data_IF_070394319299
#
_entry.id   IF_070394319299
#
_cell.length_a   1.000
_cell.length_b   1.000
_cell.length_c   1.000
_cell.angle_alpha   90.00
_cell.angle_beta   90.00
_cell.angle_gamma   90.00
#
_symmetry.space_group_name_H-M   'P 1'
#
loop_
_entity.id
_entity.type
_entity.pdbx_description
1 polymer ?
#
# COMPACT_ATOMS: atom_id res chain seq x y z
N UNK A 1 1.10 22.05 -11.88
CA UNK A 1 1.06 20.51 -12.47
C UNK A 1 1.14 19.67 -11.17
N UNK A 2 0.46 18.90 -11.04
CA UNK A 2 0.48 17.82 -9.40
C UNK A 2 0.44 16.56 -10.52
N UNK A 3 1.31 15.97 -9.69
CA UNK A 3 1.34 14.45 -10.14
C UNK A 3 -0.29 13.42 -9.80
N UNK A 4 -0.52 12.90 -10.39
CA UNK A 4 -1.59 12.14 -11.18
C UNK A 4 -1.83 11.14 -9.58
N UNK A 5 -0.61 10.81 -8.88
CA UNK A 5 -0.83 10.15 -7.68
C UNK A 5 -1.28 11.53 -6.53
N UNK A 6 -0.56 12.40 -6.60
CA UNK A 6 -0.59 13.74 -5.56
C UNK A 6 -1.67 13.99 -5.77
N UNK A 7 -2.71 14.44 -6.70
CA UNK A 7 -3.77 15.40 -7.07
C UNK A 7 -4.94 13.97 -6.27
N UNK A 8 -5.54 15.18 -5.16
CA UNK A 8 -6.79 14.68 -4.55
C UNK A 8 -7.73 13.95 -5.55
N UNK A 9 -8.23 14.62 -6.82
CA UNK A 9 -8.71 14.25 -7.67
C UNK A 9 -8.35 14.07 -8.81
N UNK A 10 -8.79 13.15 -10.01
CA UNK A 10 -8.44 13.42 -11.17
C UNK A 10 -10.12 12.89 -11.74
N UNK A 11 -9.76 13.90 -13.58
CA UNK A 11 -11.18 13.78 -13.96
C UNK A 11 -11.10 12.29 -14.71
N UNK A 12 -12.34 11.82 -14.58
CA UNK A 12 -12.55 10.84 -14.89
C UNK A 12 -13.50 10.58 -15.96
N UNK A 13 -13.87 11.80 -17.13
CA UNK A 13 -14.88 11.87 -18.02
C UNK A 13 -14.75 10.73 -19.06
N UNK A 14 -15.56 9.96 -19.67
CA UNK A 14 -15.70 8.96 -20.38
C UNK A 14 -14.88 8.81 -21.48
N UNK A 15 -14.73 10.53 -22.22
CA UNK A 15 -14.06 10.94 -23.36
C UNK A 15 -12.28 10.58 -23.20
N UNK A 16 -11.97 9.92 -24.07
CA UNK A 16 -10.22 9.76 -24.14
C UNK A 16 -9.75 10.79 -24.41
N UNK A 17 -8.53 11.03 -24.50
CA UNK A 17 -7.24 11.84 -25.47
C UNK A 17 -6.91 10.82 -26.04
N UNK A 18 -6.45 11.69 -27.77
CA UNK A 18 -5.86 10.98 -28.65
C UNK A 18 -5.11 9.77 -28.60
N UNK A 19 -3.76 10.45 -27.63
CA UNK A 19 -3.18 9.38 -26.68
C UNK A 19 -3.11 8.36 -26.02
N UNK A 20 -4.81 8.54 -25.19
CA UNK A 20 -4.95 7.28 -24.45
C UNK A 20 -5.89 5.99 -25.05
N UNK A 21 -5.56 5.47 -23.93
CA UNK A 21 -6.72 4.20 -24.10
C UNK A 21 -7.85 3.63 -23.02
N UNK A 22 -8.84 3.10 -23.19
CA UNK A 22 -9.95 2.94 -22.97
C UNK A 22 -9.91 1.34 -22.36
N UNK A 23 -10.49 1.38 -21.29
CA UNK A 23 -10.32 -0.67 -20.75
C UNK A 23 -11.84 -0.58 -19.37
N UNK A 24 -12.47 -1.34 -20.20
CA UNK A 24 -13.96 -1.74 -19.84
C UNK A 24 -13.43 -2.63 -18.41
N UNK A 25 -13.61 -1.95 -17.68
CA UNK A 25 -12.88 -3.22 -16.11
C UNK A 25 -14.05 -4.39 -15.93
N UNK A 26 -13.05 -5.45 -15.74
CA UNK A 26 -13.67 -6.77 -15.17
C UNK A 26 -13.44 -6.83 -13.84
N UNK A 27 -12.35 -6.80 -13.37
CA UNK A 27 -12.02 -7.26 -11.85
C UNK A 27 -10.51 -6.64 -11.14
N UNK A 28 -10.90 -5.52 -9.99
CA UNK A 28 -10.16 -4.96 -9.62
C UNK A 28 -9.14 -6.11 -8.51
N UNK A 29 -8.03 -6.40 -8.89
CA UNK A 29 -7.01 -5.99 -7.17
C UNK A 29 -6.69 -5.23 -6.35
N UNK A 30 -7.15 -4.77 -5.32
CA UNK A 30 -7.09 -3.71 -4.12
C UNK A 30 -5.52 -3.98 -2.92
N UNK A 31 -5.07 -3.32 -3.35
CA UNK A 31 -3.51 -3.26 -2.54
C UNK A 31 -4.25 -3.85 -1.31
N UNK A 32 -3.43 -5.03 -0.59
CA UNK A 32 -3.97 -5.41 0.70
C UNK A 32 -3.91 -4.80 2.35
N UNK A 33 -3.35 -3.89 2.30
CA UNK A 33 -3.21 -3.14 3.30
C UNK A 33 -4.38 -2.19 3.33
N UNK A 34 -4.59 -1.51 1.81
CA UNK A 34 -5.86 -0.73 1.79
C UNK A 34 -7.50 -1.62 1.90
N UNK A 35 -6.90 -2.52 1.04
CA UNK A 35 -8.70 -3.61 1.32
C UNK A 35 -8.67 -4.16 2.81
N UNK A 36 -7.53 -4.16 3.96
CA UNK A 36 -8.02 -4.66 4.86
C UNK A 36 -8.53 -3.67 5.73
N UNK A 37 -8.08 -2.42 5.51
CA UNK A 37 -8.69 -1.37 6.24
C UNK A 37 -10.17 -1.05 5.60
N UNK A 38 -10.42 -1.08 4.42
CA UNK A 38 -11.85 -0.78 4.20
C UNK A 38 -12.73 -2.02 4.86
N UNK A 39 -11.86 -3.24 5.04
CA UNK A 39 -12.84 -4.65 5.40
C UNK A 39 -13.49 -3.81 6.99
N UNK A 40 -12.06 -3.77 7.51
CA UNK A 40 -12.35 -3.54 8.90
C UNK A 40 -13.41 -2.44 9.51
N UNK A 41 -13.01 -0.93 8.67
CA UNK A 41 -14.36 -0.26 9.11
C UNK A 41 -15.69 -0.21 8.96
N UNK A 42 -15.97 -1.60 7.57
CA UNK A 42 -17.15 -1.78 6.99
C UNK A 42 -17.57 -2.77 8.06
N UNK A 43 -16.36 -3.13 8.78
CA UNK A 43 -17.21 -4.44 10.32
C UNK A 43 -17.22 -5.73 9.31
N UNK A 44 -16.44 -5.98 8.33
CA UNK A 44 -16.42 -6.99 7.39
C UNK A 44 -17.83 -7.35 6.57
N UNK A 45 -18.83 -6.17 6.45
CA UNK A 45 -19.96 -6.41 5.89
C UNK A 45 -20.07 -6.25 4.29
N UNK A 46 -20.12 -6.86 3.43
CA UNK A 46 -20.17 -6.76 1.65
C UNK A 46 -20.34 -5.35 1.37
N UNK A 47 -22.03 -5.36 1.88
CA UNK A 47 -22.02 -3.88 0.74
C UNK A 47 -21.37 -2.80 1.48
N UNK A 48 -21.11 -2.94 2.90
CA UNK A 48 -20.33 -1.23 2.86
C UNK A 48 -19.33 -1.48 2.82
N UNK A 49 -18.75 -2.63 2.70
CA UNK A 49 -17.21 -2.48 1.37
C UNK A 49 -17.39 -2.02 0.20
N UNK A 50 -18.23 -2.59 -0.75
CA UNK A 50 -18.82 -2.36 -1.58
C UNK A 50 -19.08 -0.20 -2.14
N UNK A 51 -19.42 -0.25 -0.75
CA UNK A 51 -19.75 1.55 -0.43
C UNK A 51 -18.72 2.11 0.25
N UNK A 52 -17.95 1.91 0.56
CA UNK A 52 -16.49 2.44 1.11
C UNK A 52 -15.86 2.41 -0.63
N UNK A 53 -15.82 1.72 -1.43
CA UNK A 53 -15.06 1.39 -2.63
C UNK A 53 -15.40 2.41 -3.32
N UNK A 54 -16.97 2.20 -4.05
CA UNK A 54 -17.47 3.39 -4.55
C UNK A 54 -17.75 4.49 -3.94
N UNK A 55 -17.47 5.15 -2.90
CA UNK A 55 -17.03 6.66 -2.36
C UNK A 55 -15.97 6.95 -2.61
N UNK A 56 -15.07 6.27 -2.42
CA UNK A 56 -13.32 6.35 -3.04
C UNK A 56 -13.46 6.89 -4.35
N UNK A 57 -13.97 5.79 -4.91
CA UNK A 57 -13.40 6.50 -6.42
C UNK A 57 -14.44 7.70 -6.93
N UNK A 58 -15.79 7.65 -6.49
CA UNK A 58 -16.67 8.52 -7.32
C UNK A 58 -16.00 10.36 -6.21
N UNK A 59 -15.48 10.10 -5.24
CA UNK A 59 -14.88 11.42 -4.71
C UNK A 59 -13.75 11.76 -5.49
N UNK A 60 -12.62 10.94 -5.75
CA UNK A 60 -11.25 10.86 -6.04
C UNK A 60 -10.84 11.03 -7.64
N UNK A 61 -11.85 10.09 -8.41
CA UNK A 61 -12.00 10.26 -10.13
C UNK A 61 -10.91 8.70 -10.36
N UNK A 62 -10.45 8.03 -9.29
CA UNK A 62 -9.22 7.05 -8.97
C UNK A 62 -9.54 6.55 -8.03
N UNK A 63 -8.96 5.04 -7.36
CA UNK A 63 -8.62 4.58 -6.30
C UNK A 63 -7.53 4.39 -5.83
N UNK A 64 -7.76 5.52 -4.46
CA UNK A 64 -6.54 5.88 -4.02
C UNK A 64 -7.03 6.09 -2.68
N UNK A 65 -7.38 4.63 -1.53
CA UNK A 65 -7.39 5.00 -0.22
C UNK A 65 -6.63 6.51 0.58
N UNK A 66 -7.25 7.14 1.20
CA UNK A 66 -6.57 8.44 1.87
C UNK A 66 -6.16 7.74 2.65
N UNK A 67 -7.00 7.03 3.64
CA UNK A 67 -5.78 6.02 4.96
C UNK A 67 -5.14 5.55 4.72
N UNK A 68 -4.60 4.97 3.48
CA UNK A 68 -3.36 3.90 3.10
C UNK A 68 -2.42 4.47 2.46
N UNK A 69 -2.89 5.29 1.45
CA UNK A 69 -2.30 5.93 0.47
C UNK A 69 -2.21 4.88 -0.79
N UNK A 70 -2.84 3.88 -0.98
CA UNK A 70 -2.47 2.78 -1.59
C UNK A 70 -3.75 2.70 -2.34
N UNK A 71 -3.58 1.58 -3.93
CA UNK A 71 -4.92 1.59 -4.51
C UNK A 71 -4.81 0.36 -5.16
N UNK A 72 -4.13 -0.57 -6.47
CA UNK A 72 -4.25 -1.59 -6.50
C UNK A 72 -4.18 -1.46 -8.03
N UNK A 73 -4.61 -2.83 -8.34
CA UNK A 73 -4.55 -3.24 -10.54
C UNK A 73 -5.68 -3.51 -10.37
N UNK A 74 -5.54 -3.30 -12.08
CA UNK A 74 -6.82 -3.75 -12.97
C UNK A 74 -6.81 -4.69 -13.63
N UNK A 75 -7.19 -5.82 -14.39
CA UNK A 75 -8.17 -6.51 -15.22
C UNK A 75 -9.52 -6.39 -16.43
N UNK A 76 -9.05 -5.95 -17.58
CA UNK A 76 -10.39 -5.79 -18.45
C UNK A 76 -9.86 -6.07 -19.59
N UNK A 77 -10.75 -5.65 -20.89
CA UNK A 77 -11.01 -5.24 -22.12
C UNK A 77 -10.91 -3.95 -22.60
N UNK A 78 -10.17 -4.30 -23.19
CA UNK A 78 -9.51 -2.73 -24.38
C UNK A 78 -11.06 -2.66 -24.94
N UNK A 79 -11.61 -1.32 -24.40
CA UNK A 79 -12.92 -0.97 -25.40
C UNK A 79 -12.47 0.27 -26.54
N UNK A 80 -11.48 1.09 -26.34
CA UNK A 80 -11.21 2.09 -26.96
C UNK A 80 -10.18 2.54 -27.09
N UNK A 81 -9.29 2.99 -28.39
CA UNK A 81 -7.74 3.20 -28.26
C UNK A 81 -7.68 4.67 -29.01
N UNK A 82 -7.22 5.74 -28.62
CA UNK A 82 -7.15 7.23 -29.56
C UNK A 82 -5.89 7.10 -30.70
N UNK A 83 -6.82 7.95 -31.45
CA UNK A 83 -6.01 8.04 -32.80
C UNK A 83 -4.13 8.01 -32.68
N UNK A 84 -3.76 8.93 -32.24
CA UNK A 84 -2.30 9.06 -31.83
C UNK A 84 -1.48 8.49 -30.79
N UNK A 85 -2.46 7.20 -29.96
CA UNK A 85 -1.62 6.09 -29.08
C UNK A 85 -0.72 5.59 -29.95
N UNK A 86 0.91 5.54 -29.32
CA UNK A 86 1.50 4.82 -30.03
C UNK A 86 1.33 3.11 -30.03
N UNK A 87 0.61 2.57 -29.02
CA UNK A 87 0.33 0.70 -29.40
C UNK A 87 1.43 0.23 -29.78
N UNK A 88 2.08 0.63 -29.06
CA UNK A 88 3.55 -0.64 -29.43
C UNK A 88 3.63 -1.83 -29.37
N UNK A 89 2.70 -2.45 -28.39
CA UNK A 89 2.44 -4.25 -28.41
C UNK A 89 1.25 -4.44 -29.37
N UNK A 90 0.59 -3.80 -29.75
CA UNK A 90 -0.47 -3.78 -31.60
C UNK A 90 -1.90 -4.22 -30.66
N UNK A 91 -2.15 -4.11 -29.64
CA UNK A 91 -3.23 -3.97 -28.70
C UNK A 91 -4.72 -3.51 -29.78
N UNK A 92 -5.84 -4.46 -29.59
CA UNK A 92 -6.96 -3.93 -30.28
C UNK A 92 -8.05 -3.99 -29.15
N UNK A 93 -9.25 -3.28 -29.53
CA UNK A 93 -10.82 -3.35 -29.31
C UNK A 93 -10.68 -4.82 -28.80
N UNK A 94 -11.12 -5.03 -27.99
CA UNK A 94 -11.80 -6.69 -27.60
C UNK A 94 -10.79 -7.44 -26.80
N UNK A 95 -9.63 -6.72 -26.64
CA UNK A 95 -8.32 -7.62 -25.54
C UNK A 95 -8.85 -7.74 -24.50
N UNK A 96 -8.37 -8.77 -23.96
CA UNK A 96 -7.78 -8.87 -22.51
C UNK A 96 -7.07 -8.78 -21.82
N UNK A 97 -6.77 -7.26 -21.43
CA UNK A 97 -5.21 -7.01 -20.57
C UNK A 97 -5.89 -6.89 -19.20
N UNK A 98 -4.28 -6.94 -18.56
CA UNK A 98 -4.19 -6.72 -17.09
C UNK A 98 -3.49 -5.34 -16.92
N UNK A 99 -3.24 -4.45 -16.07
CA UNK A 99 -2.90 -2.93 -16.02
C UNK A 99 -2.49 -3.31 -14.67
N UNK A 100 -0.96 -2.97 -14.74
CA UNK A 100 0.28 -3.34 -13.44
C UNK A 100 0.38 -2.57 -13.38
N UNK A 101 -0.26 -1.32 -13.79
CA UNK A 101 -0.45 0.50 -12.57
C UNK A 101 -0.86 0.94 -11.54
N UNK A 102 -0.56 1.43 -10.94
CA UNK A 102 -1.41 1.82 -9.54
C UNK A 102 -1.99 2.44 -9.80
N UNK A 103 -3.86 2.05 -9.64
CA UNK A 103 -5.10 2.75 -9.52
C UNK A 103 -4.94 4.33 -8.95
N UNK A 104 -4.02 4.53 -8.47
CA UNK A 104 -4.04 5.93 -7.75
C UNK A 104 -3.44 6.70 -8.34
N UNK A 105 -3.06 6.50 -9.69
CA UNK A 105 -2.18 7.35 -10.40
C UNK A 105 -3.57 7.35 -11.89
N UNK A 106 -4.27 6.62 -11.78
CA UNK A 106 -5.48 6.34 -13.03
C UNK A 106 -6.56 6.77 -13.43
N UNK A 107 -7.26 7.74 -14.24
CA UNK A 107 -8.69 7.64 -13.99
C UNK A 107 -9.90 6.44 -13.93
N UNK A 108 -10.53 6.62 -12.88
CA UNK A 108 -10.86 5.48 -12.99
C UNK A 108 -12.98 5.87 -12.60
N UNK A 109 -13.69 4.98 -13.12
CA UNK A 109 -15.14 5.18 -12.96
C UNK A 109 -15.51 3.39 -12.35
N UNK A 110 -16.60 3.59 -11.88
CA UNK A 110 -17.11 2.14 -11.09
C UNK A 110 -18.60 2.18 -11.08
N UNK A 111 -19.30 2.16 -12.01
CA UNK A 111 -20.95 1.56 -12.17
C UNK A 111 -21.22 1.38 -11.30
N UNK A 112 -20.93 -0.20 -10.87
CA UNK A 112 -21.48 -1.25 -9.55
C UNK A 112 -20.22 -2.45 -9.72
N UNK A 113 -20.44 -2.49 -7.98
CA UNK A 113 -19.44 -3.89 -7.95
C UNK A 113 -20.69 -5.10 -7.79
N UNK A 114 -20.01 -6.07 -8.17
CA UNK A 114 -20.97 -7.65 -8.37
C UNK A 114 -20.64 -8.37 -7.29
N UNK A 115 -19.31 -8.68 -7.37
CA UNK A 115 -19.39 -9.53 -6.19
C UNK A 115 -17.70 -9.01 -5.67
N UNK A 116 -17.61 -9.46 -4.18
CA UNK A 116 -16.23 -9.79 -3.73
C UNK A 116 -15.02 -10.81 -3.11
N UNK A 117 -14.10 -10.68 -3.32
CA UNK A 117 -13.15 -12.01 -3.05
C UNK A 117 -12.08 -11.48 -2.09
N UNK A 118 -12.68 -11.88 -0.75
CA UNK A 118 -11.80 -11.21 0.42
C UNK A 118 -10.48 -11.93 0.54
N UNK A 119 -10.53 -13.66 -0.16
CA UNK A 119 -9.18 -14.36 0.00
C UNK A 119 -8.14 -13.59 -0.63
N UNK A 120 -8.22 -13.10 -1.57
CA UNK A 120 -7.38 -12.60 -2.81
C UNK A 120 -7.69 -10.66 -3.08
N UNK A 121 -8.35 -10.34 -2.20
CA UNK A 121 -8.37 -8.38 -2.16
C UNK A 121 -8.76 -8.45 -3.44
N UNK A 122 -9.81 -8.93 -3.78
CA UNK A 122 -10.42 -8.93 -5.44
C UNK A 122 -11.92 -7.96 -5.54
N UNK A 123 -12.24 -7.58 -5.96
CA UNK A 123 -13.68 -7.35 -6.70
C UNK A 123 -14.05 -7.55 -8.42
N UNK A 124 -15.04 -7.79 -8.24
CA UNK A 124 -15.65 -7.74 -9.47
C UNK A 124 -16.49 -6.70 -9.72
N UNK A 125 -16.28 -5.74 -10.62
CA UNK A 125 -17.02 -4.78 -11.48
C UNK A 125 -17.01 -4.03 -12.97
N UNK A 126 -18.18 -3.20 -12.85
CA UNK A 126 -18.37 -2.96 -14.25
C UNK A 126 -17.68 -1.32 -14.03
N UNK A 127 -17.41 -0.96 -15.23
CA UNK A 127 -17.02 0.66 -15.28
C UNK A 127 -15.94 0.90 -16.41
N UNK A 128 -15.19 1.48 -16.06
CA UNK A 128 -13.83 1.89 -17.01
C UNK A 128 -12.49 2.46 -16.50
N UNK A 129 -11.26 2.28 -16.93
CA UNK A 129 -10.10 2.88 -16.65
C UNK A 129 -9.51 3.90 -17.95
N UNK A 130 -9.09 4.86 -17.72
CA UNK A 130 -8.60 5.71 -18.60
C UNK A 130 -6.93 5.65 -18.54
N UNK A 131 -6.15 5.30 -19.75
CA UNK A 131 -4.54 4.88 -19.50
C UNK A 131 -3.82 5.65 -20.12
N UNK A 132 -3.32 6.60 -20.15
CA UNK A 132 -1.46 7.09 -21.17
C UNK A 132 -0.82 6.12 -21.36
N UNK A 133 -0.50 6.63 -22.69
CA UNK A 133 0.85 6.01 -23.59
C UNK A 133 1.46 5.08 -22.90
N UNK A 134 1.72 5.11 -21.65
CA UNK A 134 3.29 4.82 -20.73
C UNK A 134 2.85 3.83 -20.03
N UNK A 135 1.67 3.73 -19.74
CA UNK A 135 1.18 3.21 -19.08
C UNK A 135 1.41 1.53 -19.27
N UNK A 136 2.20 0.43 -18.09
CA UNK A 136 2.15 -0.53 -18.71
C UNK A 136 1.03 -1.58 -18.27
N UNK A 137 0.76 -2.31 -19.92
CA UNK A 137 -0.54 -3.27 -19.65
C UNK A 137 -0.11 -4.85 -20.80
N UNK A 138 -0.18 -5.93 -20.32
CA UNK A 138 -0.09 -6.80 -20.90
C UNK A 138 -1.36 -7.83 -21.41
N UNK A 139 -1.35 -8.33 -22.84
CA UNK A 139 -2.49 -9.28 -23.13
C UNK A 139 -2.04 -10.46 -21.49
N UNK A 140 -3.86 -10.38 -21.21
CA UNK A 140 -4.08 -11.60 -20.72
C UNK A 140 -3.36 -13.00 -20.49
N UNK A 141 -3.01 -13.59 -19.78
CA UNK A 141 -1.99 -14.47 -20.13
C UNK A 141 -3.18 -16.01 -19.97
N UNK A 142 -3.30 -16.92 -21.34
CA UNK A 142 -4.42 -17.42 -21.47
C UNK A 142 -4.25 -19.12 -20.60
N UNK A 143 -5.22 -19.66 -19.67
CA UNK A 143 -5.18 -21.25 -19.52
C UNK A 143 -4.76 -20.62 -18.03
N UNK A 144 -4.93 -19.61 -17.60
CA UNK A 144 -4.09 -19.59 -16.15
C UNK A 144 -5.21 -18.98 -15.11
N UNK A 145 -4.96 -19.11 -13.43
CA UNK A 145 -6.52 -19.02 -12.94
C UNK A 145 -6.11 -17.25 -12.79
N UNK A 146 -6.94 -16.06 -13.05
CA UNK A 146 -6.99 -14.54 -13.04
C UNK A 146 -6.56 -14.20 -11.86
N UNK A 147 -7.53 -14.70 -10.79
CA UNK A 147 -7.23 -14.40 -9.29
C UNK A 147 -5.64 -14.46 -8.73
N UNK A 148 -4.88 -15.23 -9.34
CA UNK A 148 -3.79 -15.56 -8.64
C UNK A 148 -2.75 -15.36 -9.81
N UNK A 149 -2.73 -14.22 -10.66
CA UNK A 149 -2.40 -13.74 -11.86
C UNK A 149 -2.41 -12.57 -11.01
N UNK A 150 -3.77 -11.72 -11.12
CA UNK A 150 -3.34 -10.65 -10.47
C UNK A 150 -2.88 -10.25 -8.97
N UNK A 151 -2.89 -11.10 -8.35
CA UNK A 151 -1.89 -11.34 -6.75
C UNK A 151 -0.92 -11.63 -7.15
N UNK A 152 -0.08 -12.39 -7.86
CA UNK A 152 1.03 -12.25 -8.00
C UNK A 152 1.75 -10.91 -8.76
N UNK A 153 1.30 -10.37 -9.92
CA UNK A 153 1.57 -9.19 -10.65
C UNK A 153 1.97 -7.71 -9.77
N UNK A 154 1.07 -8.03 -8.91
CA UNK A 154 0.83 -6.89 -7.62
C UNK A 154 1.75 -6.70 -7.12
N UNK A 155 2.45 -7.91 -6.70
CA UNK A 155 3.54 -8.22 -6.20
C UNK A 155 5.12 -8.84 -7.10
N UNK A 156 5.14 -8.24 -7.84
CA UNK A 156 5.63 -8.86 -8.95
C UNK A 156 6.98 -7.99 -9.21
N UNK A 157 7.51 -6.66 -8.41
CA UNK A 157 8.67 -6.49 -8.59
C UNK A 157 9.70 -6.75 -6.62
N UNK A 158 8.91 -7.29 -5.89
CA UNK A 158 9.20 -7.50 -5.03
C UNK A 158 9.60 -9.05 -4.98
N UNK A 159 8.45 -9.99 -5.94
CA UNK A 159 9.12 -11.33 -6.00
C UNK A 159 10.03 -11.46 -6.79
N UNK A 160 10.64 -10.21 -7.92
CA UNK A 160 11.64 -10.60 -9.24
C UNK A 160 12.92 -9.77 -7.55
N UNK A 161 12.89 -8.81 -7.23
CA UNK A 161 13.81 -8.57 -6.05
C UNK A 161 14.34 -9.46 -5.18
N UNK A 162 13.70 -10.41 -4.48
CA UNK A 162 13.65 -11.80 -3.61
C UNK A 162 14.51 -12.56 -4.18
N UNK A 163 13.77 -13.17 -5.38
CA UNK A 163 14.67 -13.72 -6.38
C UNK A 163 15.58 -13.82 -6.51
N UNK A 164 15.66 -12.73 -7.38
CA UNK A 164 17.29 -12.06 -7.80
C UNK A 164 18.33 -11.76 -6.22
N UNK A 165 18.02 -11.69 -5.33
CA UNK A 165 18.62 -11.50 -3.94
C UNK A 165 19.08 -12.53 -3.15
N UNK A 166 18.09 -13.96 -3.53
CA UNK A 166 18.04 -15.32 -3.05
C UNK A 166 19.57 -16.03 -3.62
N UNK A 167 19.70 -15.67 -4.86
CA UNK A 167 20.92 -16.55 -5.79
C UNK A 167 22.15 -16.81 -4.92
N UNK A 168 22.54 -17.56 -4.81
CA UNK A 168 23.50 -18.02 -3.94
C UNK A 168 23.30 -18.27 -2.48
N UNK A 169 22.59 -18.31 -1.98
CA UNK A 169 22.11 -17.72 -0.46
C UNK A 169 21.37 -19.51 -0.18
N UNK A 170 21.79 -19.81 1.60
CA UNK A 170 21.48 -20.71 1.94
C UNK A 170 20.11 -20.89 3.06
N UNK A 171 20.53 -20.15 3.99
CA UNK A 171 19.15 -19.45 5.03
C UNK A 171 18.50 -18.62 4.54
N UNK A 172 16.96 -19.03 4.80
CA UNK A 172 16.37 -17.83 4.27
C UNK A 172 15.09 -17.81 5.28
N UNK A 173 14.26 -16.60 5.66
CA UNK A 173 13.30 -16.49 6.54
C UNK A 173 12.29 -15.80 5.80
N UNK A 174 11.06 -16.05 6.15
CA UNK A 174 10.11 -15.28 5.50
C UNK A 174 8.51 -14.87 6.79
N UNK A 175 8.64 -13.74 6.80
CA UNK A 175 7.25 -13.49 8.22
C UNK A 175 6.42 -12.69 7.44
N UNK A 176 4.69 -13.15 7.95
CA UNK A 176 4.01 -12.85 8.13
C UNK A 176 2.91 -12.99 7.96
N UNK A 177 1.47 -12.55 8.13
CA UNK A 177 0.30 -13.08 8.50
C UNK A 177 -0.50 -13.57 7.17
N UNK A 178 -0.35 -13.82 6.25
CA UNK A 178 -0.97 -13.96 5.23
C UNK A 178 -0.48 -15.21 4.50
N UNK A 179 -1.07 -16.46 4.57
CA UNK A 179 -0.17 -17.93 3.79
C UNK A 179 -0.11 -17.37 2.52
N UNK A 180 -0.81 -16.99 1.82
CA UNK A 180 -0.82 -16.75 0.31
C UNK A 180 0.61 -16.14 -0.04
N UNK A 181 0.63 -14.91 0.39
CA UNK A 181 1.54 -14.07 0.23
C UNK A 181 3.08 -14.76 1.09
N UNK A 182 3.17 -15.42 1.72
CA UNK A 182 4.31 -16.29 2.71
C UNK A 182 4.63 -17.45 1.85
N UNK A 183 4.04 -17.97 0.83
CA UNK A 183 4.05 -18.98 -0.20
C UNK A 183 4.40 -18.41 -1.21
N UNK A 184 3.97 -17.53 -1.83
CA UNK A 184 4.21 -16.55 -2.92
C UNK A 184 5.51 -16.39 -2.79
N UNK A 185 6.21 -15.08 -1.79
CA UNK A 185 7.35 -15.41 -1.58
C UNK A 185 8.72 -16.07 -1.33
N UNK A 186 7.91 -17.21 -0.36
CA UNK A 186 9.10 -18.66 -0.25
C UNK A 186 8.78 -19.37 -1.56
N UNK A 187 8.18 -19.21 -2.53
CA UNK A 187 7.92 -20.14 -3.74
C UNK A 187 8.88 -19.12 -4.60
N UNK A 188 9.17 -18.13 -4.73
CA UNK A 188 10.17 -17.21 -5.69
C UNK A 188 11.51 -17.68 -4.88
N UNK A 189 11.94 -17.68 -3.77
CA UNK A 189 12.87 -18.34 -2.91
C UNK A 189 13.52 -19.06 -3.74
N UNK A 190 12.72 -20.27 -3.39
CA UNK A 190 12.81 -21.92 -3.60
C UNK A 190 13.01 -21.97 -5.60
N UNK A 191 12.47 -21.01 -6.50
CA UNK A 191 13.11 -21.19 -8.14
C UNK A 191 14.09 -21.07 -7.98
N UNK A 192 15.58 -20.08 -7.32
CA UNK A 192 16.33 -19.98 -7.24
C UNK A 192 17.37 -20.19 -6.03
N UNK A 193 16.71 -20.79 -5.39
CA UNK A 193 17.82 -21.46 -4.48
C UNK A 193 18.11 -22.33 -4.63
N UNK A 194 19.34 -22.77 -4.04
CA UNK A 194 19.73 -24.11 -4.04
C UNK A 194 19.24 -24.98 -3.30
N UNK A 195 19.32 -26.63 -3.90
CA UNK A 195 18.20 -27.57 -3.44
C UNK A 195 18.25 -27.85 -1.52
N UNK A 196 19.58 -27.56 -1.47
CA UNK A 196 20.20 -27.69 0.08
C UNK A 196 19.56 -26.04 0.77
N UNK A 197 18.55 -25.36 0.33
CA UNK A 197 18.43 -24.01 1.25
C UNK A 197 17.10 -24.24 2.05
N UNK A 198 17.73 -23.86 3.30
CA UNK A 198 16.87 -23.59 4.19
C UNK A 198 15.31 -22.30 4.26
N UNK A 199 14.47 -23.02 4.28
CA UNK A 199 13.58 -22.02 3.91
C UNK A 199 12.17 -21.82 5.31
N UNK A 200 12.45 -20.86 6.46
CA UNK A 200 11.47 -20.74 7.51
C UNK A 200 10.98 -20.11 7.05
N UNK A 201 9.41 -20.26 7.45
CA UNK A 201 8.42 -19.05 7.78
C UNK A 201 8.23 -19.34 9.00
N UNK A 202 7.39 -17.58 9.70
CA UNK A 202 6.94 -17.61 10.76
C UNK A 202 5.71 -16.92 10.30
N UNK A 203 4.28 -17.48 10.72
CA UNK A 203 3.12 -17.22 10.47
C UNK A 203 2.46 -16.42 11.53
N UNK A 204 1.71 -15.47 11.47
CA UNK A 204 0.89 -14.94 12.65
C UNK A 204 -0.08 -15.90 12.68
N UNK A 205 -0.26 -16.45 14.33
CA UNK A 205 -1.09 -17.42 14.72
C UNK A 205 -2.42 -16.46 14.38
N UNK A 206 -2.72 -14.92 14.60
CA UNK A 206 -3.72 -14.27 14.43
C UNK A 206 -4.45 -14.38 12.81
N UNK A 207 -3.69 -15.18 11.97
CA UNK A 207 -4.32 -15.05 10.65
C UNK A 207 -5.57 -14.75 10.34
N UNK A 208 -6.38 -13.94 9.81
CA UNK A 208 -7.60 -13.95 9.61
C UNK A 208 -8.04 -15.17 8.30
N UNK A 209 -7.49 -15.08 7.57
CA UNK A 209 -7.92 -16.37 6.48
C UNK A 209 -6.51 -17.17 6.21
N UNK A 210 -7.58 -18.59 5.70
CA UNK A 210 -6.11 -19.41 5.99
C UNK A 210 -6.74 -20.47 4.94
N UNK A 211 -5.81 -20.27 3.78
CA UNK A 211 -6.04 -21.73 2.33
C UNK A 211 -5.45 -22.47 3.27
N UNK A 212 -6.96 -23.61 3.20
CA UNK A 212 -6.77 -25.08 3.67
C UNK A 212 -7.08 -26.15 1.91
N UNK A 213 -6.71 -27.38 2.38
CA UNK A 213 -7.05 -28.63 1.69
C UNK A 213 -5.14 -29.38 1.18
N UNK A 214 -5.75 -30.55 0.69
CA UNK A 214 -4.54 -31.24 0.88
C UNK A 214 -3.37 -30.68 -0.36
N UNK A 215 -3.99 -29.77 -1.32
CA UNK A 215 -2.85 -29.26 -2.06
C UNK A 215 -2.28 -28.16 -1.39
N UNK A 216 -2.57 -27.18 -0.59
CA UNK A 216 -1.50 -26.40 0.08
C UNK A 216 -0.95 -26.82 0.98
N UNK A 217 -1.17 -27.93 1.62
CA UNK A 217 -0.10 -28.61 2.70
C UNK A 217 0.68 -29.39 1.85
N UNK A 218 0.74 -29.95 0.54
CA UNK A 218 1.53 -30.16 0.11
C UNK A 218 2.93 -29.26 -0.45
N UNK A 219 2.26 -28.05 -0.95
CA UNK A 219 2.95 -26.54 -1.19
C UNK A 219 3.42 -26.05 -0.30
N UNK A 220 3.13 -25.89 0.85
CA UNK A 220 3.30 -26.05 2.17
C UNK A 220 4.82 -26.58 2.06
N UNK A 221 4.98 -27.78 2.46
CA UNK A 221 6.00 -28.95 2.15
C UNK A 221 7.45 -28.35 1.36
N UNK A 222 6.58 -28.25 -0.02
CA UNK A 222 7.52 -27.83 -0.90
C UNK A 222 8.38 -26.52 -0.65
N UNK A 223 7.64 -25.41 -0.47
CA UNK A 223 8.24 -24.13 0.12
C UNK A 223 8.98 -24.46 0.50
N UNK A 224 8.23 -24.22 2.46
CA UNK A 224 9.24 -24.26 3.45
C UNK A 224 9.49 -25.70 3.98
N UNK A 225 11.00 -25.18 4.69
CA UNK A 225 11.50 -26.18 5.38
C UNK A 225 10.98 -26.35 6.76
N UNK A 226 10.39 -25.42 7.60
CA UNK A 226 9.75 -25.19 8.75
C UNK A 226 8.77 -24.29 8.35
N UNK A 227 7.57 -24.69 9.17
CA UNK A 227 6.41 -23.28 9.31
C UNK A 227 5.86 -23.14 10.85
N UNK A 228 6.25 -22.21 11.79
CA UNK A 228 6.15 -21.86 13.02
C UNK A 228 4.93 -21.16 12.71
N UNK A 229 4.27 -21.02 13.79
CA UNK A 229 2.72 -20.42 14.27
C UNK A 229 3.09 -19.50 15.12
N UNK A 230 3.06 -18.22 15.18
CA UNK A 230 3.98 -17.45 16.57
C UNK A 230 2.88 -15.96 16.33
N UNK A 231 3.22 -15.46 17.61
CA UNK A 231 2.47 -14.11 17.65
C UNK A 231 4.14 -13.06 17.40
N UNK A 232 3.63 -12.67 15.95
CA UNK A 232 5.17 -11.84 15.38
C UNK A 232 5.53 -10.32 16.12
N UNK A 233 4.63 -10.26 17.06
CA UNK A 233 4.84 -9.12 17.95
C UNK A 233 5.74 -9.18 19.06
N UNK A 234 6.04 -10.65 19.47
CA UNK A 234 7.03 -11.25 20.07
C UNK A 234 8.36 -11.67 19.66
N UNK A 235 9.18 -10.32 19.15
CA UNK A 235 9.88 -10.73 18.52
C UNK A 235 11.53 -11.96 19.43
N UNK A 236 11.27 -11.20 20.39
CA UNK A 236 12.66 -12.38 21.24
C UNK A 236 11.83 -14.00 21.00
N UNK A 237 10.31 -13.94 21.32
CA UNK A 237 10.22 -15.72 21.77
C UNK A 237 10.18 -16.37 19.86
N UNK A 238 10.04 -15.21 18.72
CA UNK A 238 10.11 -15.68 17.73
C UNK A 238 11.34 -16.21 17.08
N UNK A 239 12.56 -15.35 17.42
CA UNK A 239 13.90 -16.23 17.64
C UNK A 239 14.05 -16.99 18.14
N UNK A 240 13.61 -17.32 19.24
CA UNK A 240 13.84 -18.53 20.15
C UNK A 240 13.35 -19.52 19.67
N UNK A 241 12.23 -19.70 19.13
CA UNK A 241 11.33 -20.75 18.64
C UNK A 241 12.05 -21.39 17.21
N UNK A 242 13.25 -20.54 16.67
CA UNK A 242 14.01 -20.55 14.97
C UNK A 242 15.34 -20.82 15.30
N UNK A 243 15.62 -21.25 16.46
CA UNK A 243 17.39 -20.77 16.95
C UNK A 243 17.86 -19.88 15.63
N UNK A 244 17.46 -18.72 15.73
CA UNK A 244 17.24 -18.06 14.79
C UNK A 244 18.04 -16.34 15.06
N UNK A 245 19.06 -16.27 16.04
CA UNK A 245 19.78 -14.71 15.99
C UNK A 245 20.53 -15.00 15.29
N UNK A 246 20.59 -14.09 14.21
CA UNK A 246 21.61 -13.70 13.61
C UNK A 246 22.34 -15.01 12.22
N UNK A 247 21.08 -15.34 11.94
CA UNK A 247 21.21 -17.21 10.84
C UNK A 247 20.94 -16.94 10.02
N UNK A 248 20.24 -16.14 9.07
CA UNK A 248 20.02 -15.97 7.89
C UNK A 248 20.33 -14.95 6.97
N UNK A 249 20.71 -15.40 5.80
CA UNK A 249 21.33 -14.72 4.81
C UNK A 249 20.32 -13.59 4.39
N UNK A 250 18.97 -13.83 3.74
CA UNK A 250 17.47 -12.94 3.61
C UNK A 250 16.37 -13.49 4.06
N UNK A 251 16.28 -12.48 5.16
CA UNK A 251 14.85 -12.25 5.49
C UNK A 251 13.99 -11.53 4.62
N UNK A 252 12.32 -11.73 4.43
CA UNK A 252 11.52 -11.07 3.72
C UNK A 252 10.42 -10.81 4.95
N UNK A 253 10.39 -9.78 5.03
CA UNK A 253 8.70 -9.27 5.86
C UNK A 253 7.60 -9.18 4.98
N UNK A 254 6.90 -9.50 5.09
CA UNK A 254 5.44 -9.80 4.38
C UNK A 254 4.11 -9.62 4.93
N UNK A 255 4.43 -8.89 6.40
CA UNK A 255 3.38 -8.54 7.47
C UNK A 255 2.95 -7.78 7.41
N UNK A 256 1.25 -7.80 7.46
CA UNK A 256 0.49 -6.10 6.76
C UNK A 256 0.36 -5.71 7.93
N UNK A 257 0.84 -5.54 9.38
CA UNK A 257 1.62 -5.48 11.13
C UNK A 257 2.48 -4.68 11.19
N UNK A 258 2.31 -3.59 11.97
CA UNK A 258 3.64 -2.71 12.26
C UNK A 258 4.22 -3.31 13.54
N UNK A 259 5.65 -3.32 13.30
CA UNK A 259 6.26 -4.35 14.87
C UNK A 259 6.83 -4.74 14.51
N UNK A 260 6.62 -5.88 13.37
CA UNK A 260 6.62 -7.37 12.70
C UNK A 260 8.30 -7.40 12.62
N UNK A 261 8.64 -6.19 12.12
CA UNK A 261 10.20 -5.70 11.42
C UNK A 261 11.62 -6.14 12.35
N UNK A 262 11.57 -5.98 13.93
CA UNK A 262 12.30 -6.50 14.62
C UNK A 262 12.46 -7.96 14.07
N UNK A 263 11.89 -8.99 14.07
CA UNK A 263 12.14 -10.52 13.87
C UNK A 263 13.35 -10.35 12.73
N UNK A 264 13.31 -9.64 11.99
CA UNK A 264 13.61 -9.66 10.18
C UNK A 264 15.14 -8.55 10.97
N UNK A 265 15.21 -8.41 11.52
CA UNK A 265 16.62 -7.66 11.80
C UNK A 265 17.27 -8.41 13.10
N UNK A 266 16.33 -8.79 13.62
CA UNK A 266 17.47 -9.93 14.66
C UNK A 266 18.29 -11.03 13.93
N UNK A 267 16.88 -11.26 12.96
CA UNK A 267 17.40 -12.95 12.48
C UNK A 267 18.07 -12.93 11.52
N UNK A 268 18.34 -11.93 10.43
CA UNK A 268 19.62 -11.71 9.61
C UNK A 268 20.54 -11.21 10.50
N UNK A 269 21.79 -12.07 10.00
CA UNK A 269 23.12 -12.35 9.92
C UNK A 269 23.98 -10.92 9.53
N UNK A 270 25.08 -10.70 10.22
CA UNK A 270 25.90 -9.48 9.72
C UNK A 270 26.24 -9.69 7.88
N UNK A 271 25.78 -8.44 7.29
CA UNK A 271 26.12 -8.18 6.02
C UNK A 271 24.72 -8.89 5.26
N UNK A 272 23.87 -9.68 5.84
CA UNK A 272 22.79 -10.26 5.60
C UNK A 272 21.96 -8.91 4.85
N UNK A 273 20.45 -9.45 4.14
CA UNK A 273 19.54 -8.34 3.25
C UNK A 273 18.61 -8.82 4.41
N UNK A 274 17.95 -7.96 4.74
CA UNK A 274 16.35 -7.84 4.80
C UNK A 274 15.67 -6.84 3.79
N UNK A 275 14.40 -7.84 3.06
CA UNK A 275 13.43 -7.25 1.93
C UNK A 275 12.25 -6.95 3.18
N UNK A 276 11.58 -5.85 3.35
CA UNK A 276 10.16 -5.56 3.64
C UNK A 276 9.88 -5.31 2.31
N UNK A 277 8.60 -6.42 2.20
CA UNK A 277 7.58 -6.22 1.36
C UNK A 277 6.16 -5.65 1.53
N UNK A 278 5.96 -5.07 2.63
CA UNK A 278 4.99 -4.66 2.68
C UNK A 278 4.95 -3.21 3.03
N UNK A 279 4.20 -2.42 2.53
CA UNK A 279 4.17 -0.72 2.69
C UNK A 279 3.68 0.01 4.03
N UNK A 280 3.36 -0.97 4.90
CA UNK A 280 2.96 -0.31 6.20
C UNK A 280 4.40 -0.82 7.33
N UNK A 281 5.18 -1.41 6.81
CA UNK A 281 6.43 -1.71 7.37
C UNK A 281 6.97 -0.50 7.31
N UNK A 282 7.38 -0.27 8.62
CA UNK A 282 8.41 1.09 9.29
C UNK A 282 9.71 0.66 9.22
N UNK A 283 10.35 0.86 8.06
CA UNK A 283 11.94 1.04 7.37
C UNK A 283 12.80 2.07 8.37
N UNK A 284 12.48 2.64 9.35
CA UNK A 284 13.23 3.70 10.51
C UNK A 284 13.51 3.02 11.36
N UNK A 285 12.82 1.72 11.54
CA UNK A 285 13.34 1.06 13.27
C UNK A 285 14.45 -0.33 12.65
N UNK A 286 15.02 -0.22 11.18
CA UNK A 286 16.14 -0.13 11.17
C UNK A 286 17.74 0.26 11.54
N UNK A 287 17.27 1.52 11.78
CA UNK A 287 18.13 2.76 12.12
C UNK A 287 17.89 3.14 13.58
N UNK A 288 17.12 2.47 14.64
CA UNK A 288 16.93 2.71 15.63
C UNK A 288 17.27 1.19 16.82
N UNK A 289 17.04 0.79 16.16
CA UNK A 289 18.09 -0.87 16.99
C UNK A 289 19.19 -1.12 16.23
N UNK A 290 20.20 -0.76 17.67
CA UNK A 290 21.31 -0.86 18.01
C UNK A 290 21.79 -2.16 17.51
N UNK A 291 21.09 -3.27 17.45
CA UNK A 291 21.82 -4.76 16.66
C UNK A 291 21.48 -4.39 15.25
N UNK A 292 20.69 -3.41 14.73
CA UNK A 292 20.73 -3.67 13.26
C UNK A 292 22.03 -2.93 12.78
N UNK A 293 23.27 -1.46 13.65
CA UNK A 293 23.95 -1.07 13.47
C UNK A 293 24.54 -1.76 13.34
N UNK A 294 25.37 -2.46 13.80
CA UNK A 294 26.06 -3.64 14.26
C UNK A 294 26.55 -4.36 13.29
N UNK A 295 25.02 -4.80 12.82
CA UNK A 295 25.27 -5.82 11.58
C UNK A 295 25.92 -5.56 10.19
N UNK A 296 25.53 -4.19 10.15
CA UNK A 296 25.71 -3.81 8.52
C UNK A 296 24.74 -4.50 7.54
N UNK A 297 23.87 -4.18 7.83
CA UNK A 297 22.36 -5.19 6.79
C UNK A 297 21.81 -4.58 5.83
N UNK A 298 21.92 -4.83 4.72
CA UNK A 298 21.54 -4.48 3.62
C UNK A 298 20.06 -4.24 3.22
N UNK A 299 19.11 -3.47 3.65
CA UNK A 299 17.89 -3.09 3.75
C UNK A 299 17.33 -2.78 2.55
N UNK A 300 16.06 -2.90 1.93
CA UNK A 300 15.29 -3.18 0.69
C UNK A 300 14.09 -2.80 1.11
N UNK A 301 13.62 -2.29 -0.14
CA UNK A 301 12.08 -2.21 0.33
C UNK A 301 11.57 -2.88 -0.58
N UNK A 302 9.73 -3.13 -0.44
CA UNK A 302 9.31 -3.29 -1.93
C UNK A 302 9.48 -2.73 -3.34
N UNK A 303 9.67 -3.29 -4.32
CA UNK A 303 9.73 -2.84 -5.63
C UNK A 303 8.30 -2.84 -6.69
N UNK A 304 8.38 -1.85 -7.56
CA UNK A 304 7.23 -1.67 -8.41
C UNK A 304 7.40 -2.88 -9.60
N UNK A 305 6.41 -2.63 -10.42
CA UNK A 305 6.16 -3.70 -11.14
C UNK A 305 7.02 -3.21 -12.32
N UNK A 306 7.81 -4.19 -13.18
CA UNK A 306 8.75 -4.08 -14.40
C UNK A 306 8.01 -5.18 -15.26
N UNK A 307 8.09 -4.30 -16.93
CA UNK A 307 7.57 -5.70 -18.13
C UNK A 307 8.37 -6.39 -18.04
N UNK A 308 9.63 -6.37 -17.95
CA UNK A 308 10.58 -7.80 -18.05
C UNK A 308 10.52 -8.82 -16.76
N UNK A 309 9.89 -8.64 -16.18
CA UNK A 309 9.26 -9.84 -14.45
C UNK A 309 8.27 -10.32 -15.62
N UNK A 310 7.48 -10.16 -16.31
CA UNK A 310 5.90 -10.66 -16.80
C UNK A 310 6.78 -12.26 -17.02
N UNK A 311 7.16 -12.87 -17.49
CA UNK A 311 7.71 -14.45 -17.96
C UNK A 311 8.05 -14.66 -16.63
N UNK A 312 8.73 -14.28 -15.30
CA UNK A 312 8.66 -14.73 -14.38
C UNK A 312 8.04 -14.84 -13.48
N UNK A 313 6.75 -14.04 -13.23
CA UNK A 313 5.86 -14.16 -12.92
C UNK A 313 4.90 -14.88 -13.03
N UNK A 314 4.51 -15.03 -14.73
CA UNK A 314 4.03 -16.13 -15.18
C UNK A 314 4.08 -17.69 -14.82
N UNK A 315 5.37 -17.96 -14.75
CA UNK A 315 5.75 -19.29 -14.17
C UNK A 315 5.33 -19.39 -13.15
N UNK A 316 5.36 -18.68 -11.95
CA UNK A 316 5.84 -18.99 -10.66
C UNK A 316 4.05 -19.02 -10.91
N UNK A 317 2.97 -18.53 -11.33
CA UNK A 317 1.36 -18.88 -11.07
C UNK A 317 1.41 -19.90 -11.73
N UNK A 318 1.87 -20.95 -12.94
CA UNK A 318 1.76 -22.19 -13.24
C UNK A 318 1.84 -22.99 -12.52
N UNK A 319 3.35 -22.82 -11.47
CA UNK A 319 3.97 -23.96 -10.69
C UNK A 319 2.86 -23.49 -9.52
N UNK A 320 2.08 -22.50 -8.89
CA UNK A 320 0.93 -22.69 -7.69
C UNK A 320 -0.30 -23.23 -7.83
N UNK A 321 -0.10 -22.88 -9.41
CA UNK A 321 -1.84 -22.67 -9.69
C UNK A 321 -2.82 -24.10 -9.42
N UNK A 322 -1.84 -25.55 -9.99
CA UNK A 322 -2.75 -26.54 -9.26
C UNK A 322 -2.79 -26.55 -7.70
N UNK A 323 -2.17 -25.92 -6.76
CA UNK A 323 -2.03 -26.36 -5.54
C UNK A 323 -3.21 -25.54 -4.94
N UNK A 324 -3.18 -24.38 -6.25
CA UNK A 324 -4.27 -23.24 -5.19
C UNK A 324 -5.48 -23.41 -5.55
N UNK A 325 -6.22 -23.87 -6.71
CA UNK A 325 -7.70 -23.85 -7.29
C UNK A 325 -8.55 -24.81 -7.04
N UNK A 326 -7.99 -25.98 -6.06
CA UNK A 326 -8.71 -26.15 -5.19
C UNK A 326 -8.57 -26.18 -3.67
N UNK A 327 -8.21 -24.97 -3.42
CA UNK A 327 -8.08 -24.72 -1.96
C UNK A 327 -9.52 -24.10 -1.27
N UNK A 328 -9.80 -24.82 0.00
CA UNK A 328 -10.72 -24.27 1.00
C UNK A 328 -10.71 -23.18 1.12
N UNK A 329 -10.98 -21.96 1.62
CA UNK A 329 -11.31 -20.65 2.40
C UNK A 329 -11.66 -21.35 3.63
N UNK A 330 -10.86 -20.71 4.66
CA UNK A 330 -11.29 -21.01 6.14
C UNK A 330 -11.39 -19.44 6.82
N UNK A 331 -12.49 -18.68 7.21
CA UNK A 331 -11.83 -17.61 8.04
C UNK A 331 -11.81 -18.06 9.29
N UNK A 332 -10.70 -17.83 10.05
CA UNK A 332 -10.63 -17.93 11.09
C UNK A 332 -10.72 -16.83 12.02
N UNK A 333 -12.42 -16.63 12.29
CA UNK A 333 -12.13 -15.47 13.40
C UNK A 333 -11.62 -15.46 14.73
N UNK A 334 -10.92 -14.36 15.10
CA UNK A 334 -10.13 -14.67 16.46
C UNK A 334 -11.12 -14.22 17.42
N UNK A 335 -11.63 -14.87 18.60
CA UNK A 335 -11.99 -14.14 19.71
C UNK A 335 -11.92 -12.81 19.77
N UNK A 336 -12.49 -12.14 19.86
CA UNK A 336 -12.53 -10.35 20.36
C UNK A 336 -11.51 -9.89 21.08
N UNK A 337 -10.42 -9.16 20.36
CA UNK A 337 -9.40 -8.55 21.11
C UNK A 337 -9.96 -7.08 20.90
N UNK A 338 -10.64 -6.62 21.35
CA UNK A 338 -10.86 -5.13 20.71
C UNK A 338 -10.11 -4.12 20.46
N UNK A 339 -8.44 -4.24 20.21
CA UNK A 339 -7.43 -3.68 20.41
C UNK A 339 -6.88 -3.16 19.26
N UNK A 340 -7.34 -3.67 18.11
CA UNK A 340 -7.15 -3.07 16.71
C UNK A 340 -8.01 -2.03 16.21
N UNK A 341 -8.05 -0.95 17.07
CA UNK A 341 -8.16 0.44 16.94
C UNK A 341 -6.56 1.16 17.15
N UNK A 342 -5.99 1.93 16.44
CA UNK A 342 -5.26 2.90 16.80
C UNK A 342 -4.08 2.83 17.73
N UNK A 343 -3.85 1.59 18.21
CA UNK A 343 -3.59 0.84 19.50
C UNK A 343 -1.56 1.50 20.01
N UNK A 344 -1.41 2.67 21.12
CA UNK A 344 -0.22 2.89 21.34
C UNK A 344 0.42 1.69 21.65
N UNK A 345 1.09 1.27 20.67
CA UNK A 345 2.79 -0.40 20.96
C UNK A 345 3.48 0.66 21.84
N UNK A 346 3.55 0.49 22.76
CA UNK A 346 4.06 0.87 24.25
C UNK A 346 5.49 -0.71 24.14
N UNK A 347 6.83 -0.55 23.22
CA UNK A 347 7.58 -1.22 23.45
C UNK A 347 8.45 -0.40 24.49
N UNK A 348 8.91 -1.38 25.92
CA UNK A 348 9.92 -1.40 26.43
C UNK A 348 11.57 -1.67 25.82
N UNK A 349 12.26 -1.06 25.69
CA UNK A 349 13.49 -1.42 25.23
C UNK A 349 14.41 -1.96 26.53
N UNK A 350 15.49 -2.83 26.44
CA UNK A 350 16.08 -3.18 27.21
C UNK A 350 17.19 -1.93 28.07
N UNK A 351 17.29 -0.62 27.48
CA UNK A 351 17.36 0.17 28.24
C UNK A 351 16.79 0.93 28.91
N UNK A 352 15.17 0.33 29.17
CA UNK A 352 14.48 1.27 29.79
C UNK A 352 13.42 2.47 29.01
N UNK A 353 13.90 2.74 27.83
CA UNK A 353 13.24 3.63 27.21
C UNK A 353 12.05 3.38 26.67
N UNK A 354 10.59 3.94 26.78
CA UNK A 354 9.40 4.09 26.67
C UNK A 354 9.48 4.22 24.80
N UNK A 355 9.39 3.60 24.18
CA UNK A 355 8.99 4.10 22.71
C UNK A 355 7.93 4.02 22.34
N UNK A 356 7.11 4.93 21.94
CA UNK A 356 5.54 4.96 21.23
C UNK A 356 5.82 5.04 19.45
N UNK A 357 4.99 4.07 19.54
CA UNK A 357 4.89 4.16 17.78
C UNK A 357 3.41 4.62 17.61
N UNK A 358 3.21 5.27 16.47
CA UNK A 358 1.60 5.59 16.50
C UNK A 358 1.62 6.30 14.83
N UNK A 359 1.31 5.03 14.06
CA UNK A 359 1.05 5.69 12.47
C UNK A 359 2.12 5.33 12.08
N UNK A 360 2.87 6.58 11.38
CA UNK A 360 4.28 6.96 10.43
C UNK A 360 4.98 7.66 11.61
N UNK A 361 4.22 7.86 12.96
CA UNK A 361 5.15 8.97 14.05
C UNK A 361 5.80 7.85 14.69
N UNK A 362 7.31 8.01 14.81
CA UNK A 362 7.80 7.04 15.76
C UNK A 362 8.66 7.84 17.11
N UNK A 363 8.29 8.36 18.54
CA UNK A 363 8.83 9.12 19.16
C UNK A 363 9.39 8.36 20.25
N UNK A 364 10.14 8.94 21.09
CA UNK A 364 10.82 8.42 22.43
C UNK A 364 10.11 9.42 23.31
N UNK A 365 10.05 10.47 23.43
CA UNK A 365 9.86 11.67 24.34
C UNK A 365 8.78 11.62 25.12
N UNK A 366 8.47 12.28 26.21
CA UNK A 366 7.52 12.35 27.09
C UNK A 366 7.00 13.41 26.62
N UNK A 367 7.41 14.79 26.15
CA UNK A 367 6.99 15.82 25.33
C UNK A 367 6.21 15.50 23.86
N UNK A 368 6.65 14.51 23.05
CA UNK A 368 6.04 14.01 22.22
C UNK A 368 4.42 13.48 22.11
N UNK A 369 4.72 12.60 23.51
CA UNK A 369 3.65 11.67 24.07
C UNK A 369 2.31 12.37 24.16
N UNK A 370 2.94 13.74 25.06
CA UNK A 370 1.49 14.38 25.37
C UNK A 370 1.24 15.32 23.84
N UNK A 371 1.99 15.60 23.25
CA UNK A 371 1.38 16.61 21.73
C UNK A 371 0.64 15.10 21.28
N UNK A 372 0.84 14.31 21.06
CA UNK A 372 -0.16 13.23 20.14
C UNK A 372 -1.55 12.67 21.01
N UNK A 373 -1.81 12.89 22.31
CA UNK A 373 -2.60 12.38 23.15
C UNK A 373 -3.53 14.26 22.63
N UNK A 374 -3.39 15.41 22.54
CA UNK A 374 -3.80 16.42 21.94
C UNK A 374 -3.99 16.26 20.78
N UNK A 375 -3.01 15.88 20.06
CA UNK A 375 -3.44 15.85 18.40
C UNK A 375 -4.89 14.90 18.57
N UNK A 376 -5.27 13.72 18.93
CA UNK A 376 -5.66 12.79 19.20
C UNK A 376 -7.60 13.17 20.20
N UNK A 377 -6.73 14.29 20.59
CA UNK A 377 -8.34 14.72 21.39
C UNK A 377 -8.96 15.83 20.66
N UNK A 378 -8.54 16.90 19.97
CA UNK A 378 -8.17 17.97 18.99
C UNK A 378 -8.76 17.08 17.44
N UNK A 379 -8.33 16.37 16.92
CA UNK A 379 -8.94 15.46 15.64
C UNK A 379 -10.03 15.06 15.74
N UNK A 380 -10.71 14.63 16.72
CA UNK A 380 -12.73 14.61 17.44
C UNK A 380 -13.49 16.16 17.40
N UNK A 381 -12.58 17.40 17.10
CA UNK A 381 -13.42 18.68 16.70
C UNK A 381 -13.15 19.28 15.41
N UNK A 382 -14.32 20.08 14.94
CA UNK A 382 -14.20 20.80 13.84
C UNK A 382 -13.81 22.05 14.11
N UNK A 383 -12.77 22.64 14.23
CA UNK A 383 -11.65 23.80 14.83
C UNK A 383 -9.89 24.00 14.14
N UNK A 384 -9.89 25.15 14.45
CA UNK A 384 -8.72 25.50 14.00
C UNK A 384 -7.41 24.91 14.46
N UNK A 385 -6.42 24.99 14.00
CA UNK A 385 -5.54 24.14 14.77
C UNK A 385 -3.88 24.75 14.34
N UNK A 386 -3.15 25.48 15.25
CA UNK A 386 -1.81 25.87 15.27
C UNK A 386 -0.77 25.07 15.67
N UNK A 387 0.20 24.57 14.71
CA UNK A 387 1.13 23.84 15.13
C UNK A 387 2.08 24.71 14.79
N UNK A 388 3.15 25.03 16.41
CA UNK A 388 4.29 25.39 16.32
C UNK A 388 5.31 24.78 16.26
N UNK A 389 6.27 25.14 15.91
CA UNK A 389 7.89 24.07 16.19
C UNK A 389 9.02 24.81 15.08
N UNK A 390 10.10 24.29 15.68
CA UNK A 390 11.15 24.35 14.72
C UNK A 390 11.38 23.81 13.48
N UNK A 391 12.23 24.39 12.37
CA UNK A 391 11.75 23.71 11.11
C UNK A 391 12.43 22.25 11.06
N UNK A 392 12.05 21.26 10.25
CA UNK A 392 11.86 19.80 10.53
C UNK A 392 11.65 19.11 11.62
N UNK A 393 11.05 19.31 12.34
CA UNK A 393 10.11 18.66 13.53
C UNK A 393 9.51 17.73 13.30
N UNK A 394 8.40 17.73 12.07
CA UNK A 394 7.73 17.03 11.58
C UNK A 394 6.52 17.75 11.81
N UNK A 395 5.88 19.18 11.85
CA UNK A 395 4.67 19.93 12.16
C UNK A 395 3.62 19.10 10.89
N UNK A 396 4.41 18.87 9.31
CA UNK A 396 3.68 18.13 8.52
C UNK A 396 3.02 16.66 9.22
N UNK A 397 3.60 15.86 9.88
CA UNK A 397 3.45 14.43 10.20
C UNK A 397 2.45 14.69 11.13
N UNK A 398 2.24 15.85 12.26
CA UNK A 398 1.11 15.91 13.32
C UNK A 398 -0.21 16.73 12.38
N UNK A 399 -0.02 17.37 11.24
CA UNK A 399 -0.99 17.18 10.35
C UNK A 399 -1.35 16.96 10.08
N UNK A 400 -0.47 15.74 9.44
CA UNK A 400 -1.17 14.58 8.83
C UNK A 400 -2.37 13.46 9.62
N UNK A 401 -1.62 13.47 11.29
CA UNK A 401 -2.27 12.22 12.27
C UNK A 401 -3.52 13.44 12.78
N UNK A 402 -3.58 14.37 12.34
CA UNK A 402 -4.80 15.61 13.19
C UNK A 402 -6.15 14.63 12.14
N UNK A 403 -5.30 14.79 10.57
CA UNK A 403 -6.60 14.62 9.56
C UNK A 403 -6.80 13.33 9.36
N UNK A 404 -5.84 12.29 9.53
CA UNK A 404 -6.32 11.02 9.40
C UNK A 404 -7.05 10.56 10.83
N UNK A 405 -7.24 10.98 11.92
CA UNK A 405 -8.04 10.87 12.86
C UNK A 405 -9.26 11.69 13.16
N UNK A 406 -9.26 12.74 12.59
CA UNK A 406 -10.31 13.50 12.35
C UNK A 406 -11.91 12.61 11.41
N UNK A 407 -13.00 13.55 11.88
CA UNK A 407 -14.45 13.10 11.39
C UNK A 407 -14.14 13.33 9.38
N UNK A 408 -13.24 14.24 9.43
CA UNK A 408 -13.18 14.34 7.29
C UNK A 408 -12.13 13.48 7.10
N UNK A 409 -11.51 12.39 8.09
CA UNK A 409 -10.28 11.61 6.97
C UNK A 409 -10.69 11.26 5.59
N UNK A 410 -11.86 10.85 5.08
CA UNK A 410 -11.87 10.19 3.97
C UNK A 410 -12.80 11.30 2.71
N UNK A 411 -12.44 12.75 3.82
CA UNK A 411 -12.30 13.76 2.71
C UNK A 411 -11.14 14.79 2.58
N UNK A 412 -10.84 15.50 1.48
CA UNK A 412 -9.74 16.22 1.06
C UNK A 412 -8.92 16.80 2.02
N UNK A 413 -7.55 16.36 1.85
CA UNK A 413 -6.41 16.73 2.74
C UNK A 413 -5.41 17.98 1.96
N UNK A 414 -5.55 19.18 1.62
CA UNK A 414 -4.77 19.95 0.88
C UNK A 414 -3.74 20.39 1.80
N UNK A 415 -2.33 20.50 1.12
CA UNK A 415 -1.25 20.65 1.60
C UNK A 415 -0.76 22.10 0.93
N UNK A 416 -0.44 23.16 1.58
CA UNK A 416 -0.14 24.44 0.68
C UNK A 416 1.36 24.81 1.37
N UNK A 417 2.03 25.03 1.17
CA UNK A 417 3.35 25.42 1.65
C UNK A 417 3.66 26.70 1.35
N UNK A 418 3.00 27.93 1.80
CA UNK A 418 3.08 29.53 1.43
C UNK A 418 4.04 30.06 1.30
N UNK A 419 5.47 29.56 1.38
CA UNK A 419 6.26 30.00 1.09
C UNK A 419 6.77 29.81 -0.61
N UNK A 420 6.06 28.84 -1.05
CA UNK A 420 6.02 28.43 -2.36
C UNK A 420 5.67 29.24 -3.42
N UNK A 421 4.77 29.82 -2.91
CA UNK A 421 3.51 30.36 -3.96
C UNK A 421 3.92 32.24 -3.90
N UNK A 422 4.20 32.79 -5.56
CA UNK A 422 4.76 34.13 -5.29
C UNK A 422 3.36 34.77 -5.05
N UNK A 423 3.73 36.04 -4.27
CA UNK A 423 2.60 37.01 -3.39
C UNK A 423 1.62 37.53 -4.64
N UNK A 424 2.43 37.36 -5.54
CA UNK A 424 1.18 38.35 -6.80
C UNK A 424 0.13 36.61 -7.13
N UNK A 425 0.30 35.87 -6.73
CA UNK A 425 -0.61 34.61 -7.14
C UNK A 425 -0.84 33.98 -6.18
N UNK A 426 -0.94 34.50 -5.05
CA UNK A 426 -1.42 33.73 -3.51
C UNK A 426 -3.38 34.28 -3.60
N UNK A 427 -3.66 35.09 -3.89
CA UNK A 427 -4.85 35.48 -4.09
C UNK A 427 -6.01 34.82 -4.81
N UNK A 428 -5.10 34.18 -6.29
CA UNK A 428 -5.65 33.45 -7.28
C UNK A 428 -5.74 32.20 -6.68
N UNK A 429 -4.87 31.42 -6.25
CA UNK A 429 -4.21 30.29 -5.67
C UNK A 429 -5.11 30.11 -4.54
N UNK A 430 -5.24 30.88 -3.84
CA UNK A 430 -6.16 30.24 -2.25
C UNK A 430 -7.73 30.42 -2.77
N UNK A 431 -8.14 31.35 -3.41
CA UNK A 431 -9.77 31.51 -3.89
C UNK A 431 -10.08 31.13 -4.75
N UNK A 432 -9.16 31.10 -5.96
CA UNK A 432 -9.58 31.04 -7.61
C UNK A 432 -9.64 32.48 -8.19
N UNK A 433 -10.07 31.83 -9.41
CA UNK A 433 -10.07 33.15 -10.47
C UNK A 433 -11.78 32.83 -11.39
N UNK A 434 -12.47 33.66 -10.89
CA UNK A 434 -13.70 33.53 -12.51
C UNK A 434 -13.13 33.90 -13.24
N UNK A 435 -14.15 33.41 -14.98
CA UNK A 435 -13.98 33.56 -16.38
C UNK A 435 -14.30 34.81 -16.23
N UNK A 436 -12.97 36.06 -16.76
CA UNK A 436 -13.29 37.15 -16.70
C UNK A 436 -12.87 37.47 -18.46
N UNK A 437 -14.11 37.56 -19.78
CA UNK A 437 -13.32 37.71 -20.38
C UNK A 437 -12.80 38.98 -21.00
N UNK A 438 -13.71 40.24 -20.23
CA UNK A 438 -12.51 41.14 -20.04
C UNK A 438 -11.13 41.85 -20.01
N UNK A 439 -10.53 40.68 -18.81
CA UNK A 439 -9.71 40.51 -18.33
C UNK A 439 -8.60 39.66 -19.22
N UNK A 440 -9.22 38.90 -19.89
CA UNK A 440 -8.79 37.91 -21.29
C UNK A 440 -8.16 36.29 -20.46
N UNK A 441 -9.23 36.07 -19.37
CA UNK A 441 -9.02 34.55 -18.47
C UNK A 441 -10.50 33.59 -19.10
N UNK A 442 -10.03 32.79 -20.39
CA UNK A 442 -10.68 31.89 -20.42
C UNK A 442 -11.69 30.94 -19.86
N UNK A 443 -10.92 30.36 -18.81
CA UNK A 443 -11.54 29.67 -18.17
C UNK A 443 -11.53 29.84 -16.55
N UNK A 444 -12.29 29.52 -15.57
CA UNK A 444 -11.97 29.92 -14.50
C UNK A 444 -11.51 28.50 -13.87
N UNK A 445 -10.93 28.99 -12.83
CA UNK A 445 -9.80 28.25 -11.74
C UNK A 445 -10.09 28.29 -10.04
N UNK A 446 -10.47 27.31 -10.15
CA UNK A 446 -10.73 27.16 -8.48
C UNK A 446 -9.54 27.04 -7.89
N UNK A 447 -9.66 28.00 -6.62
CA UNK A 447 -8.81 27.80 -5.32
C UNK A 447 -8.61 26.81 -4.42
N UNK A 448 -7.68 26.72 -3.65
CA UNK A 448 -7.16 25.92 -2.76
C UNK A 448 -8.09 25.59 -1.33
N UNK A 449 -9.01 26.89 -1.03
CA UNK A 449 -10.21 26.90 -0.08
C UNK A 449 -11.44 25.77 -1.04
N UNK A 450 -11.59 26.00 -2.08
CA UNK A 450 -12.49 24.98 -2.45
C UNK A 450 -12.12 23.92 -2.90
N UNK A 451 -11.10 23.50 -2.92
CA UNK A 451 -10.33 22.40 -2.88
C UNK A 451 -10.72 21.87 -1.51
N UNK A 452 -10.14 22.12 -1.25
CA UNK A 452 -10.48 21.46 0.48
C UNK A 452 -11.89 21.88 1.22
N UNK A 453 -12.87 21.87 0.15
CA UNK A 453 -14.29 21.67 0.34
C UNK A 453 -14.37 20.77 1.38
N UNK A 454 -15.68 20.67 2.80
CA UNK A 454 -15.56 19.50 3.51
C UNK A 454 -14.59 18.30 3.95
N UNK A 455 -13.44 19.41 3.38
CA UNK A 455 -11.85 18.85 4.14
C UNK A 455 -10.87 19.44 5.06
N UNK A 456 -9.91 19.31 4.74
CA UNK A 456 -8.85 19.99 5.76
C UNK A 456 -7.50 20.70 5.06
N UNK A 457 -7.35 21.77 4.98
CA UNK A 457 -6.41 22.51 4.03
C UNK A 457 -4.95 23.00 5.50
N UNK A 458 -4.26 22.38 5.28
CA UNK A 458 -2.96 22.16 6.09
C UNK A 458 -2.04 23.70 4.97
N UNK A 459 -1.70 24.57 6.05
CA UNK A 459 -0.98 25.61 5.28
C UNK A 459 0.45 25.71 6.45
N UNK A 460 1.40 25.40 5.00
CA UNK A 460 2.65 25.47 5.97
C UNK A 460 3.68 26.54 5.92
N UNK A 461 4.32 27.02 6.68
CA UNK A 461 5.40 27.97 6.75
C UNK A 461 4.22 29.43 6.50
N UNK A 462 2.78 29.45 7.36
CA UNK A 462 1.69 30.22 7.12
C UNK A 462 2.54 31.99 7.70
N UNK A 463 3.42 32.16 8.42
CA UNK A 463 3.56 33.22 9.06
C UNK A 463 4.56 34.09 7.41
N UNK A 464 5.16 33.03 6.56
CA UNK A 464 6.03 34.00 5.24
C UNK A 464 4.44 34.35 4.27
N UNK A 465 3.41 34.57 5.07
CA UNK A 465 2.46 35.53 3.98
C UNK A 465 2.06 36.60 4.09
N UNK A 466 2.10 37.70 2.76
CA UNK A 466 2.29 39.06 3.00
C UNK A 466 1.51 39.09 4.00
N UNK A 467 1.50 40.11 4.85
CA UNK A 467 0.47 41.36 5.98
C UNK A 467 -0.73 41.29 5.26
N UNK A 468 -0.74 41.55 4.03
CA UNK A 468 -2.27 41.61 3.86
C UNK A 468 -3.33 40.62 3.02
N UNK A 469 -2.52 39.46 3.25
CA UNK A 469 -2.85 37.94 3.26
C UNK A 469 -3.29 37.17 4.69
N UNK A 470 -3.05 37.66 5.74
CA UNK A 470 -3.06 37.51 6.95
C UNK A 470 -4.23 38.12 7.67
#
# INVERSE_FOLDING_TARGET
>A
HVLPTSAWQLDNNHNIFPDEIRIDIRRIHIEGTSFKEICLEANDNDQKIKQKIMDIVIRRGKLHNPVTDTGGMLYGVVSEIGSEHENLKGFKVGDEVICNASLTSLPLYIDKITSIDKSFGQIEAEGYCILPNDVPIIRRPQGLPLKLLMFTFNESGTIYRISSTAVGKRKFLVVGNNLLSNLLFGFAIRKVAREDAEVICLLDHKTDMVLKGEGINQLIKKVFTEVHYVDILKPLECIADIDGDSAFDLSVNCADIQGAETINILATKSGGTVIFANLINNYNIALYITEAISRQLDIRCADGYLEAYDKFDIEIVKDLAPYIENAEETTIRLKDDSSYGGTKSRFVNASGVNQTIMEDFVFTSHAMSVVIDEVLTVAKYDCNVLITGETGVGKEKVANLIHKNSNRKMQPFIKVNCASIAPSMLEAEFFGVEKDESKGLETSKKGFFEFADNGSLFLDEIADLPTDMQ
#
